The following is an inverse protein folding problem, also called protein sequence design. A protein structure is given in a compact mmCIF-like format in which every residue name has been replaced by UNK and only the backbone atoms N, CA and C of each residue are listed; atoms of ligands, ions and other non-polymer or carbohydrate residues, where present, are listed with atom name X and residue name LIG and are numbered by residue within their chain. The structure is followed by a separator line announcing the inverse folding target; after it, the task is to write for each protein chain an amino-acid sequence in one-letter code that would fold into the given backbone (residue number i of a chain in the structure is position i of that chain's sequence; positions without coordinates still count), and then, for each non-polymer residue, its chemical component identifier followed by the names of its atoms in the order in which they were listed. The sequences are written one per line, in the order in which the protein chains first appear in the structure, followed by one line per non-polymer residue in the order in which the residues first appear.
data_IF_204837633136
#
_entry.id   IF_204837633136
#
_cell.length_a   1.000
_cell.length_b   1.000
_cell.length_c   1.000
_cell.angle_alpha   90.00
_cell.angle_beta   90.00
_cell.angle_gamma   90.00
#
_symmetry.space_group_name_H-M   'P 1'
#
loop_
_entity.id
_entity.type
_entity.pdbx_description
1 polymer ?
#
# COMPACT_ATOMS: atom_id res chain seq x y z
N UNK A 1 -14.58 1.34 -6.53
CA UNK A 1 -15.07 2.52 -4.81
C UNK A 1 -12.95 2.66 -4.25
N UNK A 2 -13.04 3.46 -3.91
CA UNK A 2 -11.38 3.47 -3.59
C UNK A 2 -11.73 3.52 -1.89
N UNK A 3 -10.41 3.01 -1.58
CA UNK A 3 -10.46 2.97 -0.06
C UNK A 3 -9.04 3.41 0.51
N UNK A 4 -9.25 4.63 0.90
CA UNK A 4 -8.26 5.26 1.80
C UNK A 4 -8.11 5.05 3.48
N UNK A 5 -6.64 4.90 3.63
CA UNK A 5 -6.40 4.73 5.37
C UNK A 5 -5.51 5.61 5.46
N UNK A 6 -6.00 6.47 6.40
CA UNK A 6 -4.71 7.37 6.41
C UNK A 6 -3.99 7.37 7.84
N UNK A 7 -3.06 7.60 8.35
CA UNK A 7 -2.40 7.80 9.97
C UNK A 7 -1.80 9.13 9.97
N UNK A 8 -1.11 9.62 10.91
CA UNK A 8 -0.54 10.58 10.93
C UNK A 8 0.88 11.19 9.67
N UNK A 9 1.66 10.12 9.40
CA UNK A 9 2.67 10.64 8.36
C UNK A 9 2.63 9.33 7.25
N UNK A 10 1.27 8.40 6.95
CA UNK A 10 0.88 8.12 5.59
C UNK A 10 0.03 7.45 5.29
N UNK A 11 -0.43 7.33 3.94
CA UNK A 11 -1.43 7.74 3.55
C UNK A 11 -1.35 5.87 2.58
N UNK A 12 -2.44 5.00 2.35
CA UNK A 12 -2.38 4.23 1.19
C UNK A 12 -3.82 4.44 0.96
N UNK A 13 -3.84 4.14 -0.14
CA UNK A 13 -5.33 4.23 -1.20
C UNK A 13 -5.58 3.13 -2.25
N UNK A 14 -6.08 2.10 -1.59
CA UNK A 14 -6.82 0.82 -2.67
C UNK A 14 -7.36 1.68 -3.79
N UNK A 15 -6.56 1.43 -4.67
CA UNK A 15 -7.29 1.43 -6.13
C UNK A 15 -8.01 0.28 -6.85
N UNK A 16 -7.02 -0.92 -6.74
CA UNK A 16 -7.92 -2.19 -6.85
C UNK A 16 -7.41 -3.50 -5.94
N UNK A 17 -7.88 -4.43 -6.16
CA UNK A 17 -6.95 -5.73 -5.76
C UNK A 17 -5.81 -6.41 -5.79
N UNK A 18 -5.19 -5.00 -7.04
CA UNK A 18 -3.69 -4.92 -7.07
C UNK A 18 -2.94 -4.26 -7.23
N UNK A 19 -3.67 -2.46 -7.25
CA UNK A 19 -3.31 -1.35 -7.13
C UNK A 19 -3.31 -0.94 -5.61
N UNK A 20 -2.26 -0.55 -5.25
CA UNK A 20 -2.13 0.24 -4.00
C UNK A 20 -1.11 1.55 -4.17
N UNK A 21 -1.73 2.28 -4.15
CA UNK A 21 -0.66 3.75 -3.78
C UNK A 21 -0.44 4.01 -2.30
N UNK A 22 1.09 4.57 -2.04
CA UNK A 22 1.89 4.12 -0.99
C UNK A 22 2.11 5.83 -0.75
N UNK A 23 1.80 6.90 0.41
CA UNK A 23 2.41 7.99 0.57
C UNK A 23 2.72 8.07 1.71
N UNK A 24 4.15 8.77 2.13
CA UNK A 24 4.70 8.86 3.22
C UNK A 24 5.47 10.56 3.21
N UNK A 25 4.88 11.18 4.23
CA UNK A 25 5.07 12.43 4.54
C UNK A 25 5.84 12.52 5.83
N UNK A 26 7.00 13.21 5.92
CA UNK A 26 7.83 13.17 7.14
C UNK A 26 7.18 14.12 8.38
N UNK A 27 6.06 14.92 7.60
CA UNK A 27 6.19 16.45 8.49
C UNK A 27 4.46 16.29 8.53
N UNK A 28 3.84 15.35 7.91
CA UNK A 28 2.46 14.83 8.57
C UNK A 28 1.30 15.80 7.53
N UNK A 29 2.26 16.52 6.45
CA UNK A 29 1.65 17.27 5.45
C UNK A 29 1.35 16.70 4.06
N UNK A 30 0.29 16.39 3.82
CA UNK A 30 0.29 15.81 3.03
C UNK A 30 -1.04 17.10 1.75
N UNK A 31 -0.45 17.22 0.62
CA UNK A 31 -0.72 18.31 -0.13
C UNK A 31 -1.36 17.28 -1.37
N UNK A 32 -2.56 17.81 -1.08
CA UNK A 32 -3.67 16.73 -2.14
C UNK A 32 -3.23 17.23 -3.78
N UNK A 33 -2.16 17.22 -3.90
CA UNK A 33 -1.83 17.41 -6.01
C UNK A 33 -2.87 16.43 -6.18
N UNK A 34 -3.66 16.93 -7.84
CA UNK A 34 -4.69 16.04 -8.40
C UNK A 34 -3.62 15.03 -8.84
N UNK A 35 -3.03 13.90 -8.72
CA UNK A 35 -2.37 12.74 -9.39
C UNK A 35 -3.41 12.53 -10.21
N UNK A 36 -3.13 12.07 -11.32
CA UNK A 36 -4.51 11.30 -11.90
C UNK A 36 -5.19 10.10 -11.91
N UNK A 37 -6.50 11.04 -12.09
CA UNK A 37 -7.71 10.14 -11.65
C UNK A 37 -7.65 8.68 -12.77
N UNK A 38 -7.61 7.37 -11.70
CA UNK A 38 -7.80 6.33 -12.78
C UNK A 38 -9.27 6.23 -12.24
N UNK A 39 -9.74 6.69 -13.79
CA UNK A 39 -10.96 6.40 -13.74
C UNK A 39 -11.32 5.17 -13.85
N UNK A 40 -12.01 4.64 -12.99
CA UNK A 40 -12.90 3.19 -12.02
C UNK A 40 -13.57 2.59 -13.38
N UNK A 41 -13.44 1.51 -14.49
CA UNK A 41 -13.95 0.67 -14.93
C UNK A 41 -14.63 -0.46 -14.01
N UNK A 42 -15.98 -0.32 -14.31
CA UNK A 42 -16.78 -1.21 -13.11
C UNK A 42 -16.48 -2.48 -13.06
N UNK A 43 -15.58 -2.79 -11.85
CA UNK A 43 -15.01 -3.67 -11.53
C UNK A 43 -15.77 -4.04 -9.91
N UNK A 44 -16.14 -5.48 -9.89
CA UNK A 44 -16.77 -6.18 -8.78
C UNK A 44 -16.40 -5.67 -7.30
N UNK A 45 -17.04 -5.32 -6.54
CA UNK A 45 -16.54 -4.28 -4.95
C UNK A 45 -15.02 -5.76 -4.46
N UNK A 46 -14.24 -4.83 -4.37
CA UNK A 46 -12.57 -5.68 -4.15
C UNK A 46 -13.08 -5.57 -2.78
N UNK A 47 -13.17 -7.48 -2.43
CA UNK A 47 -12.73 -7.50 -0.67
C UNK A 47 -11.93 -7.21 -0.30
N UNK A 48 -11.44 -6.15 0.12
CA UNK A 48 -10.34 -5.81 1.50
C UNK A 48 -10.60 -6.31 2.36
N UNK A 49 -9.69 -6.20 3.91
CA UNK A 49 -9.95 -6.56 5.21
C UNK A 49 -8.45 -5.24 5.87
N UNK A 50 -8.87 -4.69 6.48
CA UNK A 50 -7.99 -3.68 7.23
C UNK A 50 -8.29 -4.20 8.80
N UNK A 51 -7.00 -4.27 9.20
CA UNK A 51 -6.74 -5.05 10.30
C UNK A 51 -5.60 -3.54 11.06
N UNK A 52 -5.69 -3.09 12.59
CA UNK A 52 -5.27 -2.22 13.25
C UNK A 52 -4.97 -2.69 14.74
N UNK A 53 -3.53 -2.67 14.76
CA UNK A 53 -2.82 -2.89 16.14
C UNK A 53 -3.36 -4.77 16.72
N UNK A 54 -2.95 -5.32 15.48
CA UNK A 54 -3.00 -6.84 15.51
C UNK A 54 -1.60 -7.83 15.10
N UNK A 55 -1.18 -8.37 15.61
CA UNK A 55 -0.19 -9.46 15.48
C UNK A 55 1.45 -8.61 15.41
N UNK A 56 1.52 -7.59 16.11
CA UNK A 56 2.41 -6.18 16.47
C UNK A 56 2.84 -5.63 15.13
N UNK A 57 1.48 -5.18 14.86
CA UNK A 57 1.77 -4.10 13.47
C UNK A 57 0.81 -3.29 13.57
N UNK A 58 0.78 -1.82 13.72
CA UNK A 58 0.01 -0.80 13.68
C UNK A 58 -1.26 -0.87 12.54
N UNK A 59 -0.57 -1.53 11.21
CA UNK A 59 -1.93 -1.62 10.12
C UNK A 59 -1.21 -2.63 9.58
N UNK A 60 -2.37 -3.68 9.01
CA UNK A 60 -2.38 -4.54 7.80
C UNK A 60 -3.78 -4.39 6.81
N UNK A 61 -3.50 -4.68 5.76
CA UNK A 61 -4.44 -4.61 4.32
C UNK A 61 -4.52 -5.95 3.92
N UNK A 62 -5.54 -6.66 4.02
CA UNK A 62 -5.55 -7.66 2.92
C UNK A 62 -6.67 -7.86 2.00
N UNK A 63 -5.98 -7.73 0.44
CA UNK A 63 -6.87 -8.00 -0.63
C UNK A 63 -6.79 -9.47 -1.14
N UNK A 64 -7.56 -9.79 -2.04
CA UNK A 64 -7.53 -11.05 -3.19
C UNK A 64 -5.87 -11.77 -3.60
N UNK A 65 -5.02 -9.92 -3.60
CA UNK A 65 -4.09 -10.59 -4.24
C UNK A 65 -3.02 -10.07 -3.88
N UNK A 66 -2.98 -9.21 -2.76
CA UNK A 66 -2.13 -9.16 -1.49
C UNK A 66 -2.44 -9.45 -0.30
N UNK A 67 -1.28 -8.79 0.66
CA UNK A 67 -0.86 -8.99 2.40
C UNK A 67 -0.07 -7.71 2.46
N UNK A 68 -0.19 -6.55 2.62
CA UNK A 68 0.86 -5.36 3.17
C UNK A 68 0.73 -5.46 4.76
N UNK A 69 1.82 -5.45 5.41
CA UNK A 69 2.39 -5.19 6.78
C UNK A 69 2.58 -4.17 7.07
N UNK A 70 2.53 -3.51 8.23
CA UNK A 70 2.89 -1.91 8.68
C UNK A 70 3.36 -1.82 10.02
N UNK A 71 4.26 -1.93 10.32
CA UNK A 71 4.81 -2.13 11.91
C UNK A 71 4.30 -0.47 12.85
N UNK A 72 4.03 0.69 11.91
CA UNK A 72 4.19 1.97 12.39
C UNK A 72 5.96 2.58 11.99
N UNK A 73 5.72 3.78 12.35
CA UNK A 73 7.29 4.17 12.51
C UNK A 73 7.47 5.48 10.70
N UNK A 74 8.84 5.15 10.64
CA UNK A 74 9.39 5.68 9.37
C UNK A 74 9.24 4.33 8.28
N UNK A 75 8.47 4.32 6.61
CA UNK A 75 8.54 3.51 5.94
C UNK A 75 9.98 3.59 5.78
N UNK A 76 10.13 1.96 5.88
CA UNK A 76 11.58 1.10 5.17
C UNK A 76 10.93 -0.03 5.25
N UNK A 77 12.12 -0.83 4.89
CA UNK A 77 11.81 -2.61 4.33
C UNK A 77 11.57 -3.23 5.84
N UNK A 78 11.98 -2.69 6.55
CA UNK A 78 11.54 -3.48 8.08
C UNK A 78 10.11 -2.97 8.92
N UNK A 79 9.69 -1.86 8.09
CA UNK A 79 8.37 -1.32 8.69
C UNK A 79 7.50 -1.82 7.65
N UNK A 80 7.77 -1.86 6.80
CA UNK A 80 6.41 -1.92 5.75
C UNK A 80 7.11 -2.65 4.39
N UNK A 81 6.26 -3.96 4.47
CA UNK A 81 6.29 -4.92 2.71
C UNK A 81 4.75 -5.75 3.08
N UNK A 82 4.85 -6.46 1.47
CA UNK A 82 4.06 -6.58 1.36
C UNK A 82 4.57 -8.10 0.60
N UNK A 83 3.63 -9.15 1.03
CA UNK A 83 3.35 -10.74 0.52
C UNK A 83 2.32 -10.86 -0.88
N UNK A 84 3.07 -11.33 -1.92
CA UNK A 84 1.83 -11.73 -2.92
C UNK A 84 1.37 -12.66 -2.74
N UNK A 85 -0.18 -13.11 -2.82
CA UNK A 85 -0.78 -14.40 -2.24
C UNK A 85 -1.12 -14.76 -3.69
N UNK A 86 -0.72 -14.43 -5.21
CA UNK A 86 -0.62 -15.76 -6.04
C UNK A 86 0.78 -15.87 -6.89
N UNK A 87 0.85 -17.35 -6.46
CA UNK A 87 1.78 -18.12 -7.08
C UNK A 87 1.86 -18.41 -8.52
N UNK A 88 2.85 -18.48 -9.24
CA UNK A 88 3.50 -19.11 -10.36
C UNK A 88 5.20 -19.70 -9.87
N UNK A 89 5.30 -19.64 -8.87
CA UNK A 89 6.53 -20.36 -8.22
C UNK A 89 6.49 -20.35 -6.88
N UNK A 90 7.22 -21.59 -6.39
CA UNK A 90 7.54 -21.90 -5.28
C UNK A 90 7.77 -21.17 -4.16
N UNK A 91 7.87 -19.36 -4.38
CA UNK A 91 8.67 -18.71 -3.41
C UNK A 91 7.34 -17.75 -3.39
N UNK A 92 7.31 -17.29 -2.02
CA UNK A 92 6.61 -16.03 -1.79
C UNK A 92 7.35 -15.12 -2.35
N UNK A 93 6.66 -14.11 -2.82
CA UNK A 93 7.62 -12.54 -3.42
C UNK A 93 7.15 -11.75 -2.23
N UNK A 94 7.54 -11.52 -1.26
CA UNK A 94 7.65 -10.48 -0.43
C UNK A 94 8.70 -9.36 -0.99
N UNK A 95 7.97 -7.97 -1.13
CA UNK A 95 8.51 -7.00 -1.70
C UNK A 95 8.55 -5.93 -0.10
N UNK A 96 9.89 -5.59 0.20
CA UNK A 96 9.70 -4.21 0.79
C UNK A 96 10.09 -3.08 0.44
N UNK A 97 9.43 -2.16 1.31
CA UNK A 97 9.67 -0.63 0.91
C UNK A 97 10.87 -0.57 0.62
N UNK A 98 11.75 0.19 -0.86
CA UNK A 98 12.21 0.41 -1.63
C UNK A 98 13.00 -0.64 -2.62
N UNK A 99 12.77 -1.97 -2.20
CA UNK A 99 12.64 -2.96 -3.61
C UNK A 99 12.43 -2.29 -4.93
N UNK A 100 13.03 -2.77 -5.81
CA UNK A 100 12.26 -2.20 -7.18
C UNK A 100 11.95 -3.84 -8.20
N UNK A 101 10.39 -3.87 -7.66
CA UNK A 101 9.66 -5.09 -8.45
C UNK A 101 8.76 -4.71 -9.28
N UNK A 102 8.55 -5.55 -10.54
CA UNK A 102 7.71 -5.08 -11.64
C UNK A 102 6.52 -6.18 -11.27
N UNK A 103 6.41 -6.73 -9.96
CA UNK A 103 5.04 -7.31 -10.35
C UNK A 103 3.92 -6.59 -9.36
N UNK A 104 4.47 -6.32 -8.43
CA UNK A 104 3.63 -5.31 -7.41
C UNK A 104 3.93 -3.86 -8.20
N UNK A 105 2.43 -3.64 -8.63
CA UNK A 105 2.48 -1.96 -9.06
C UNK A 105 2.12 -1.47 -7.83
N UNK A 106 3.21 -0.75 -6.87
CA UNK A 106 3.12 0.41 -5.79
C UNK A 106 3.28 1.71 -7.04
N UNK A 107 2.31 2.48 -6.83
CA UNK A 107 2.62 4.02 -7.26
C UNK A 107 3.31 4.52 -6.16
N UNK A 108 4.58 5.01 -6.28
CA UNK A 108 4.90 5.55 -4.70
C UNK A 108 4.68 7.10 -5.44
N UNK A 109 4.09 8.20 -4.94
CA UNK A 109 4.27 9.62 -4.65
C UNK A 109 4.76 10.13 -3.56
N UNK A 110 5.72 10.75 -3.77
CA UNK A 110 6.12 11.58 -2.70
C UNK A 110 7.81 11.68 -2.75
N UNK A 111 8.67 12.32 -3.85
CA UNK A 111 9.91 13.15 -3.26
C UNK A 111 9.46 14.10 -3.88
N UNK A 112 8.70 15.17 -3.16
CA UNK A 112 8.92 16.38 -3.61
C UNK A 112 9.40 16.76 -2.11
N UNK A 113 10.91 16.85 -1.93
CA UNK A 113 11.62 17.68 -1.29
C UNK A 113 11.43 19.08 -1.93
N UNK A 114 10.73 19.63 -0.57
CA UNK A 114 11.17 20.68 -0.55
C UNK A 114 12.77 21.39 -0.15
#
# INVERSE_FOLDING_TARGET
MTKQITGQNFRFTLLTDRLLRIEYQVDGQFTDEVTQTVINRDFAQPEWQVMTNQAGFALQIETAAFHLYYRGGEFNGVNLFIDTKYNYQTHFSRWHFGDSDPEILVALFGLLTM
#
